data_IF_461836198722
#
_entry.id   IF_461836198722
#
_cell.length_a   1.000
_cell.length_b   1.000
_cell.length_c   1.000
_cell.angle_alpha   90.00
_cell.angle_beta   90.00
_cell.angle_gamma   90.00
#
_symmetry.space_group_name_H-M   'P 1'
#
loop_
_entity.id
_entity.type
_entity.pdbx_description
1 polymer ?
#
# COMPACT_ATOMS: atom_id res chain seq x y z
N UNK A 1 15.51 11.47 -22.65
CA UNK A 1 14.69 11.81 -20.92
C UNK A 1 13.66 11.17 -20.11
N UNK A 2 14.40 10.31 -18.90
CA UNK A 2 13.29 9.46 -18.34
C UNK A 2 12.52 10.00 -18.04
N UNK A 3 11.37 9.71 -18.57
CA UNK A 3 9.94 9.81 -17.98
C UNK A 3 9.87 8.99 -16.19
N UNK A 4 9.46 9.30 -14.99
CA UNK A 4 9.84 8.88 -13.96
C UNK A 4 7.90 8.87 -13.50
N UNK A 5 7.61 8.03 -13.09
CA UNK A 5 6.03 7.42 -12.82
C UNK A 5 6.32 6.61 -11.35
N UNK A 6 5.16 7.27 -10.94
CA UNK A 6 4.81 6.61 -9.27
C UNK A 6 3.57 5.85 -8.80
N UNK A 7 3.41 5.48 -8.17
CA UNK A 7 2.45 4.61 -7.40
C UNK A 7 2.57 4.48 -6.38
N UNK A 8 1.15 4.87 -5.74
CA UNK A 8 0.75 4.85 -4.42
C UNK A 8 -0.76 3.94 -3.68
N UNK A 9 0.05 3.00 -2.79
CA UNK A 9 -1.00 2.04 -3.12
C UNK A 9 -2.47 2.43 -1.39
N UNK A 10 -3.44 1.94 -1.64
CA UNK A 10 -4.47 2.76 -0.60
C UNK A 10 -5.07 1.24 -0.39
N UNK A 11 -5.58 1.52 0.69
CA UNK A 11 -6.61 0.23 1.86
C UNK A 11 -7.07 1.25 2.87
N UNK A 12 -8.67 0.66 3.17
CA UNK A 12 -8.82 1.43 4.42
C UNK A 12 -8.10 1.38 5.77
N UNK A 13 -7.64 1.98 6.65
CA UNK A 13 -7.30 1.33 7.92
C UNK A 13 -7.53 0.17 8.49
N UNK A 14 -8.69 0.28 8.45
CA UNK A 14 -9.45 -1.64 9.23
C UNK A 14 -8.51 -2.49 8.41
N UNK A 15 -8.78 -2.99 7.28
CA UNK A 15 -8.04 -3.77 6.17
C UNK A 15 -6.97 -3.75 6.24
N UNK A 16 -6.04 -2.71 6.46
CA UNK A 16 -4.35 -2.70 6.39
C UNK A 16 -4.25 -3.25 8.05
N UNK A 17 -4.91 -3.09 9.26
CA UNK A 17 -4.82 -3.95 10.40
C UNK A 17 -5.06 -5.24 10.03
N UNK A 18 -6.02 -5.57 9.94
CA UNK A 18 -6.19 -7.23 9.88
C UNK A 18 -5.18 -7.97 9.29
N UNK A 19 -5.09 -7.32 7.75
CA UNK A 19 -3.43 -7.57 7.02
C UNK A 19 -2.34 -7.98 8.27
N UNK A 20 -1.81 -6.66 8.88
CA UNK A 20 -0.72 -7.00 9.63
C UNK A 20 -1.03 -7.99 10.79
N UNK A 21 -2.13 -7.83 11.11
CA UNK A 21 -2.38 -8.88 12.11
C UNK A 21 -2.57 -10.44 11.92
N UNK A 22 -3.17 -10.25 10.76
CA UNK A 22 -2.68 -12.45 9.60
C UNK A 22 -1.74 -12.40 9.89
N UNK A 23 -0.40 -11.52 9.17
CA UNK A 23 0.74 -11.85 8.97
C UNK A 23 1.81 -12.32 9.93
N UNK A 24 1.52 -11.11 10.89
CA UNK A 24 2.00 -11.43 12.42
C UNK A 24 1.64 -12.93 13.40
N UNK A 25 0.24 -13.28 12.99
CA UNK A 25 -0.06 -14.62 13.20
C UNK A 25 0.16 -16.15 12.57
N UNK A 26 0.35 -15.63 11.22
CA UNK A 26 0.67 -16.75 10.23
C UNK A 26 1.97 -17.11 9.63
N UNK A 27 2.88 -15.67 9.09
CA UNK A 27 4.08 -15.74 8.74
C UNK A 27 5.55 -15.96 9.96
N UNK A 28 5.75 -16.73 10.40
CA UNK A 28 7.30 -17.02 11.20
C UNK A 28 8.46 -16.15 10.50
N UNK A 29 8.13 -16.20 9.14
CA UNK A 29 9.78 -15.36 8.38
C UNK A 29 9.48 -13.88 9.68
N UNK A 30 8.19 -13.71 9.38
CA UNK A 30 8.19 -12.09 10.05
C UNK A 30 8.36 -11.54 11.10
N UNK A 31 8.76 -12.72 11.88
CA UNK A 31 8.95 -11.76 13.41
C UNK A 31 10.20 -11.14 13.39
N UNK A 32 11.14 -10.72 12.51
CA UNK A 32 11.88 -9.95 12.49
C UNK A 32 11.17 -8.40 11.82
N UNK A 33 9.83 -8.47 11.94
CA UNK A 33 9.27 -6.96 11.29
C UNK A 33 8.32 -6.68 12.36
N UNK A 34 8.55 -5.59 13.04
CA UNK A 34 7.92 -5.15 13.87
C UNK A 34 6.31 -4.84 14.06
N UNK A 35 5.95 -5.56 13.18
CA UNK A 35 4.59 -5.82 13.21
C UNK A 35 3.63 -5.93 14.40
N UNK A 36 4.53 -6.64 15.58
CA UNK A 36 3.31 -6.97 16.63
C UNK A 36 3.93 -5.71 17.70
N UNK A 37 4.71 -4.80 17.43
CA UNK A 37 5.07 -3.22 18.46
C UNK A 37 3.73 -2.26 17.72
N UNK A 38 3.97 -2.37 16.20
CA UNK A 38 2.93 -1.36 15.70
C UNK A 38 1.52 -2.16 16.02
N UNK A 39 1.13 -3.16 16.01
CA UNK A 39 -0.18 -3.94 16.76
C UNK A 39 -0.69 -2.78 18.35
N UNK A 40 0.36 -3.40 19.23
CA UNK A 40 -0.03 -2.55 20.31
C UNK A 40 0.19 -1.04 20.49
N UNK A 41 0.99 -0.40 19.53
CA UNK A 41 1.09 0.99 19.11
C UNK A 41 -0.57 2.07 18.32
N UNK A 42 -1.41 0.87 17.73
CA UNK A 42 -2.41 0.98 16.95
C UNK A 42 -3.27 1.01 18.28
N UNK A 43 -3.10 0.05 19.24
CA UNK A 43 -4.28 -0.24 20.44
C UNK A 43 -3.99 0.71 21.33
N UNK A 44 -2.54 1.14 21.30
CA UNK A 44 -2.74 2.30 22.60
C UNK A 44 -2.81 3.99 22.00
N UNK A 45 -3.23 3.56 20.90
CA UNK A 45 -3.41 5.36 19.89
C UNK A 45 -1.91 5.71 19.91
N UNK A 46 -1.28 5.29 20.10
CA UNK A 46 0.21 5.83 20.63
C UNK A 46 0.71 6.32 18.69
N UNK A 47 -0.32 5.57 17.66
CA UNK A 47 -0.36 5.21 15.61
C UNK A 47 -1.26 4.91 15.42
N UNK A 48 -1.47 5.94 14.00
CA UNK A 48 -2.57 5.90 13.24
C UNK A 48 -2.34 5.78 12.22
N UNK A 49 -3.02 4.47 11.49
CA UNK A 49 -2.41 4.17 9.66
C UNK A 49 -3.48 5.37 8.72
N UNK A 50 -4.62 6.07 9.81
CA UNK A 50 -5.09 7.20 8.67
C UNK A 50 -3.94 8.53 8.64
N UNK A 51 -3.41 8.34 9.55
CA UNK A 51 -2.15 9.54 9.56
C UNK A 51 -0.93 9.37 8.11
N UNK A 52 -1.11 8.20 7.34
CA UNK A 52 -0.09 8.31 6.96
C UNK A 52 -0.83 9.75 5.45
N UNK A 53 0.39 10.02 5.03
CA UNK A 53 0.69 10.78 3.35
C UNK A 53 1.29 10.29 2.56
N UNK A 54 0.80 9.88 1.47
CA UNK A 54 1.84 9.98 0.21
C UNK A 54 2.90 10.24 0.07
N UNK A 55 4.23 9.98 -0.58
CA UNK A 55 5.06 10.99 -0.92
C UNK A 55 4.42 11.72 -2.18
N UNK A 56 4.61 12.73 -2.67
CA UNK A 56 3.99 13.89 -3.81
C UNK A 56 4.89 13.81 -4.77
N UNK A 57 5.28 13.66 -5.69
CA UNK A 57 6.66 14.01 -6.46
C UNK A 57 5.64 14.73 -8.00
N UNK A 58 6.24 15.71 -8.62
CA UNK A 58 5.96 15.64 -9.94
C UNK A 58 5.77 15.21 -11.07
N UNK A 59 5.35 13.74 -10.81
CA UNK A 59 5.12 13.22 -11.98
C UNK A 59 4.41 12.47 -11.99
N UNK A 60 3.46 11.93 -13.10
CA UNK A 60 2.33 11.03 -13.10
C UNK A 60 2.17 9.65 -12.28
N UNK A 61 1.20 10.12 -11.26
CA UNK A 61 0.71 9.03 -10.19
C UNK A 61 -0.62 8.42 -10.61
N UNK A 62 -0.12 6.97 -9.93
CA UNK A 62 -1.27 5.83 -10.15
C UNK A 62 -1.37 5.28 -9.20
N UNK A 63 -2.97 5.84 -8.68
CA UNK A 63 -3.42 5.25 -7.27
C UNK A 63 -4.11 3.78 -7.68
N UNK A 64 -3.84 2.77 -6.97
CA UNK A 64 -3.70 1.31 -6.81
C UNK A 64 -4.87 1.18 -5.26
N UNK A 65 -5.55 0.64 -5.33
CA UNK A 65 -6.67 0.39 -4.36
C UNK A 65 -6.82 -0.78 -4.39
N UNK A 66 -6.54 -1.22 -3.23
CA UNK A 66 -6.02 -2.72 -2.89
C UNK A 66 -7.13 -3.05 -1.57
N UNK A 67 -8.29 -2.43 -1.41
CA UNK A 67 -8.84 -2.98 -0.53
C UNK A 67 -9.84 -4.37 -0.57
N UNK A 68 -10.13 -4.17 -1.92
CA UNK A 68 -10.80 -5.84 -2.46
C UNK A 68 -9.75 -6.42 -3.53
N UNK A 69 -10.25 -6.52 -4.79
CA UNK A 69 -9.52 -7.23 -5.90
C UNK A 69 -8.85 -6.07 -6.62
N UNK A 70 -7.59 -6.18 -6.42
CA UNK A 70 -6.39 -5.28 -6.95
C UNK A 70 -7.13 -3.95 -8.10
N UNK A 71 -7.36 -2.76 -7.87
CA UNK A 71 -8.00 -2.08 -8.44
C UNK A 71 -6.91 -0.27 -8.99
N UNK A 72 -5.86 -0.79 -10.14
CA UNK A 72 -6.68 -1.42 -11.13
C UNK A 72 -5.50 -2.62 -11.15
N UNK A 73 -6.07 -3.09 -12.47
CA UNK A 73 -4.88 -4.53 -12.64
C UNK A 73 -3.72 -4.51 -12.50
N UNK A 74 -2.80 -5.24 -12.08
CA UNK A 74 -1.32 -5.52 -12.85
C UNK A 74 -0.99 -5.47 -13.86
N UNK A 75 -1.64 -5.64 -14.91
CA UNK A 75 -1.37 -5.37 -16.20
C UNK A 75 -1.87 -4.07 -16.75
N UNK A 76 -2.45 -3.51 -16.43
CA UNK A 76 -2.76 -1.32 -16.33
C UNK A 76 -1.73 -1.04 -15.67
N UNK A 77 -1.18 -1.22 -14.21
CA UNK A 77 -0.32 -1.16 -13.71
C UNK A 77 1.16 -1.15 -14.39
N UNK A 78 1.35 -2.30 -15.03
CA UNK A 78 2.56 -2.48 -15.72
C UNK A 78 2.18 -1.60 -17.30
N UNK A 79 1.28 -1.21 -17.82
CA UNK A 79 1.20 -0.24 -19.00
C UNK A 79 1.46 0.89 -18.42
N UNK A 80 1.12 1.48 -17.38
CA UNK A 80 1.48 2.72 -16.63
C UNK A 80 2.83 3.04 -16.74
N UNK A 81 3.57 2.22 -16.14
CA UNK A 81 4.94 2.31 -15.48
C UNK A 81 6.00 1.99 -16.84
N UNK A 82 5.52 1.89 -17.86
CA UNK A 82 5.92 1.63 -18.71
C UNK A 82 5.74 2.86 -20.04
N UNK A 83 4.69 4.08 -19.74
CA UNK A 83 4.66 5.17 -20.09
C UNK A 83 3.44 4.82 -21.07
N UNK A 84 2.66 3.95 -21.21
CA UNK A 84 1.32 3.38 -22.27
C UNK A 84 0.73 4.40 -21.53
N UNK A 85 -0.46 4.87 -22.91
CA UNK A 85 -1.93 5.40 -22.70
C UNK A 85 -2.43 3.84 -21.91
N UNK A 86 -3.66 3.80 -21.20
CA UNK A 86 -4.23 2.87 -20.63
C UNK A 86 -5.65 2.75 -21.10
N UNK A 87 -5.51 1.53 -22.20
CA UNK A 87 -6.48 0.96 -23.01
C UNK A 87 -7.96 0.80 -21.73
N UNK A 88 -8.67 1.63 -22.02
CA UNK A 88 -10.29 1.30 -21.53
C UNK A 88 -10.66 0.27 -22.24
#
# INVERSE_FOLDING_TARGET
MATFESSAVLAPAAIARDRIAQRAAENPHRAAHDDRELLEALTQGDHSLESFVPLSLDVPTKVVDTSSVCAPSIEDIAAFVRGGTPSF
#
